data_IF_638019171454
#
_entry.id   IF_638019171454
#
_cell.length_a   1.000
_cell.length_b   1.000
_cell.length_c   1.000
_cell.angle_alpha   90.00
_cell.angle_beta   90.00
_cell.angle_gamma   90.00
#
_symmetry.space_group_name_H-M   'P 1'
#
loop_
_entity.id
_entity.type
_entity.pdbx_description
1 polymer ?
#
# COMPACT_ATOMS: atom_id res chain seq x y z
N UNK A 1 24.18 -10.34 -46.02
CA UNK A 1 23.27 -9.32 -45.36
C UNK A 1 22.34 -9.38 -44.56
N UNK A 2 22.39 -9.45 -43.19
CA UNK A 2 21.56 -9.75 -41.84
C UNK A 2 20.29 -8.73 -41.94
N UNK A 3 19.13 -9.38 -42.71
CA UNK A 3 17.82 -8.73 -42.41
C UNK A 3 17.95 -7.74 -41.41
N UNK A 4 17.39 -6.39 -41.57
CA UNK A 4 16.83 -5.69 -40.54
C UNK A 4 15.47 -5.61 -40.08
N UNK A 5 14.82 -6.54 -40.87
CA UNK A 5 13.62 -6.73 -40.92
C UNK A 5 13.02 -7.88 -39.72
N UNK A 6 13.95 -8.84 -39.51
CA UNK A 6 14.62 -10.67 -38.74
C UNK A 6 14.71 -9.16 -37.29
N UNK A 7 15.33 -8.17 -37.48
CA UNK A 7 16.00 -7.32 -36.25
C UNK A 7 14.40 -6.69 -35.39
N UNK A 8 13.97 -6.21 -36.23
CA UNK A 8 12.63 -5.15 -36.12
C UNK A 8 11.45 -6.20 -35.37
N UNK A 9 11.30 -7.35 -36.04
CA UNK A 9 10.46 -8.52 -35.66
C UNK A 9 10.49 -9.09 -34.19
N UNK A 10 12.41 -9.47 -33.39
CA UNK A 10 12.36 -9.72 -32.53
C UNK A 10 12.28 -8.55 -31.49
N UNK A 11 12.78 -7.08 -31.70
CA UNK A 11 12.45 -6.01 -30.51
C UNK A 11 10.72 -5.53 -30.73
N UNK A 12 10.33 -6.12 -31.65
CA UNK A 12 8.66 -6.09 -31.08
C UNK A 12 8.37 -7.33 -30.62
N UNK A 13 9.02 -8.73 -30.62
CA UNK A 13 8.42 -9.28 -29.62
C UNK A 13 8.60 -9.08 -28.17
N UNK A 14 9.98 -8.68 -27.96
CA UNK A 14 11.04 -8.72 -26.84
C UNK A 14 10.02 -7.66 -26.08
N UNK A 15 9.67 -6.17 -26.76
CA UNK A 15 8.14 -5.27 -25.81
C UNK A 15 7.34 -5.65 -26.16
N UNK A 16 6.50 -7.08 -26.50
CA UNK A 16 5.45 -7.30 -26.23
C UNK A 16 6.02 -8.38 -24.93
N UNK A 17 6.93 -9.00 -24.52
CA UNK A 17 7.02 -9.90 -23.54
C UNK A 17 7.20 -8.84 -22.18
N UNK A 18 7.64 -8.07 -22.47
CA UNK A 18 7.85 -7.04 -21.53
C UNK A 18 6.96 -6.20 -20.48
N UNK A 19 5.66 -6.44 -20.95
CA UNK A 19 4.38 -6.24 -20.13
C UNK A 19 3.54 -6.25 -19.02
N UNK A 20 4.58 -7.53 -18.70
CA UNK A 20 4.02 -8.14 -17.23
C UNK A 20 4.38 -6.89 -16.00
N UNK A 21 3.72 -6.09 -15.79
CA UNK A 21 3.79 -5.22 -14.85
C UNK A 21 2.60 -5.53 -14.03
N UNK A 22 2.67 -6.64 -13.73
CA UNK A 22 1.42 -7.04 -12.94
C UNK A 22 1.97 -7.75 -11.66
N UNK A 23 1.72 -7.09 -10.65
CA UNK A 23 2.02 -7.50 -8.71
C UNK A 23 1.43 -8.46 -9.20
N UNK A 24 2.44 -9.61 -9.19
CA UNK A 24 1.94 -10.97 -9.01
C UNK A 24 2.02 -11.07 -7.48
N UNK A 25 0.38 -11.27 -7.05
CA UNK A 25 -0.02 -11.42 -5.90
C UNK A 25 0.49 -12.71 -5.88
N UNK A 26 0.42 -13.09 -4.29
CA UNK A 26 1.06 -14.46 -4.45
C UNK A 26 -0.47 -15.43 -4.39
N UNK A 27 -0.53 -16.49 -5.52
CA UNK A 27 -1.53 -16.96 -5.38
C UNK A 27 -2.20 -18.17 -5.01
N UNK A 28 -1.07 -18.31 -3.90
CA UNK A 28 -1.07 -19.75 -2.73
C UNK A 28 -2.49 -19.18 -1.75
N UNK A 29 -2.77 -17.79 -1.63
CA UNK A 29 -3.36 -17.18 -0.71
C UNK A 29 -4.99 -16.58 -1.65
N UNK A 30 -5.28 -16.67 -2.48
CA UNK A 30 -5.81 -15.95 -3.78
C UNK A 30 -7.17 -16.13 -3.09
N UNK A 31 -7.52 -17.10 -2.60
CA UNK A 31 -9.04 -17.29 -1.89
C UNK A 31 -8.98 -16.32 -1.01
N UNK A 32 -8.34 -16.37 0.37
CA UNK A 32 -8.06 -15.53 1.04
C UNK A 32 -8.34 -14.16 0.93
N UNK A 33 -6.87 -13.63 0.05
CA UNK A 33 -7.17 -12.41 -0.42
C UNK A 33 -8.68 -11.91 -1.42
N UNK A 34 -9.25 -12.37 -1.99
CA UNK A 34 -10.96 -12.68 -2.48
C UNK A 34 -11.70 -12.34 -1.73
N UNK A 35 -11.61 -13.19 -0.54
CA UNK A 35 -12.55 -13.11 0.83
C UNK A 35 -12.43 -11.53 1.34
N UNK A 36 -11.01 -11.31 1.70
CA UNK A 36 -10.98 -9.58 1.87
C UNK A 36 -10.85 -8.49 1.35
N UNK A 37 -10.77 -8.67 0.00
CA UNK A 37 -11.77 -7.79 -1.24
C UNK A 37 -12.88 -7.91 -0.93
N UNK A 38 -14.13 -9.07 -0.85
CA UNK A 38 -15.25 -9.03 -0.20
C UNK A 38 -15.67 -8.10 0.62
N UNK A 39 -14.58 -7.54 1.95
CA UNK A 39 -14.83 -7.05 3.10
C UNK A 39 -14.92 -5.68 2.30
N UNK A 40 -14.29 -5.02 1.37
CA UNK A 40 -14.08 -3.91 1.10
C UNK A 40 -15.80 -3.20 1.57
N UNK A 41 -15.51 -1.40 1.82
CA UNK A 41 -16.74 -0.86 1.82
C UNK A 41 -17.57 -0.63 -0.11
N UNK A 42 -18.49 -0.14 -0.05
CA UNK A 42 -18.89 -0.32 -1.03
C UNK A 42 -18.71 1.01 -1.78
N UNK A 43 -17.66 1.89 -1.24
CA UNK A 43 -17.30 3.17 -1.39
C UNK A 43 -15.96 3.26 -0.75
N UNK A 44 -14.92 4.04 -1.88
CA UNK A 44 -14.01 4.51 -1.54
C UNK A 44 -13.27 5.98 -1.74
N UNK A 45 -12.54 6.59 -0.89
CA UNK A 45 -12.47 8.06 -1.44
C UNK A 45 -10.50 7.76 -1.54
N UNK A 46 -10.09 7.87 -3.06
CA UNK A 46 -8.64 7.68 -3.16
C UNK A 46 -8.19 9.26 -3.70
N UNK A 47 -7.37 10.02 -3.20
CA UNK A 47 -6.81 11.12 -3.64
C UNK A 47 -8.29 12.25 -3.85
N UNK A 48 -8.63 12.27 -2.85
CA UNK A 48 -10.56 12.85 -2.96
C UNK A 48 -10.87 12.78 -3.98
N UNK A 49 -11.28 11.71 -4.70
CA UNK A 49 -11.94 10.85 -5.87
C UNK A 49 -13.08 9.96 -5.01
N UNK A 50 -13.99 9.76 -5.36
CA UNK A 50 -14.62 8.49 -5.17
C UNK A 50 -15.16 7.45 -5.83
N UNK A 51 -14.29 5.90 -5.54
CA UNK A 51 -15.03 4.99 -6.40
C UNK A 51 -16.11 3.84 -5.96
N UNK A 52 -16.41 3.26 -6.57
CA UNK A 52 -17.57 2.04 -5.95
C UNK A 52 -16.20 1.17 -6.45
N UNK A 53 -16.44 0.13 -5.21
CA UNK A 53 -15.64 -0.79 -5.14
C UNK A 53 -15.85 -2.10 -5.91
N UNK A 54 -16.96 -2.12 -5.86
CA UNK A 54 -18.02 -3.47 -6.94
C UNK A 54 -17.53 -2.51 -8.38
N UNK A 55 -17.32 -1.37 -8.74
CA UNK A 55 -16.48 -1.31 -10.45
C UNK A 55 -15.24 -2.13 -11.06
N UNK A 56 -14.10 -1.81 -9.66
CA UNK A 56 -13.32 -2.71 -9.73
C UNK A 56 -13.06 -3.83 -10.02
N UNK A 57 -11.86 -4.24 -11.13
CA UNK A 57 -11.50 -5.98 -11.08
C UNK A 57 -11.11 -6.15 -9.59
N UNK A 58 -11.49 -7.93 -10.13
CA UNK A 58 -10.83 -8.59 -8.48
C UNK A 58 -9.36 -8.35 -8.53
N UNK A 59 -8.79 -8.46 -9.20
CA UNK A 59 -7.48 -8.19 -8.88
C UNK A 59 -6.87 -6.69 -8.36
N UNK A 60 -7.93 -5.40 -8.91
CA UNK A 60 -7.83 -3.89 -8.78
C UNK A 60 -7.86 -4.24 -7.27
N UNK A 61 -9.44 -4.53 -6.97
CA UNK A 61 -9.90 -4.74 -5.26
C UNK A 61 -9.03 -5.57 -4.18
N UNK A 62 -8.15 -6.28 -4.25
CA UNK A 62 -6.81 -6.68 -3.75
C UNK A 62 -5.74 -6.06 -3.71
N UNK A 63 -5.58 -5.42 -4.94
CA UNK A 63 -4.57 -3.89 -4.61
C UNK A 63 -5.00 -3.02 -3.75
N UNK A 64 -6.51 -2.86 -3.71
CA UNK A 64 -6.56 -1.82 -2.68
C UNK A 64 -6.59 -2.20 -1.33
N UNK A 65 -7.15 -3.27 -1.24
CA UNK A 65 -7.18 -3.85 0.36
C UNK A 65 -5.22 -3.70 0.85
N UNK A 66 -4.43 -4.31 0.12
CA UNK A 66 -3.58 -3.78 0.49
C UNK A 66 -3.33 -2.32 0.65
N UNK A 67 -3.81 -1.58 -0.22
CA UNK A 67 -3.35 -0.07 -0.22
C UNK A 67 -3.94 0.28 1.05
N UNK A 68 -5.40 -0.03 1.42
CA UNK A 68 -5.85 0.44 2.62
C UNK A 68 -5.24 0.09 3.94
N UNK A 69 -4.83 -0.99 3.70
CA UNK A 69 -4.00 -1.75 4.77
C UNK A 69 -2.63 -1.04 5.11
N UNK A 70 -2.16 -0.70 4.09
CA UNK A 70 -0.63 0.57 4.39
C UNK A 70 -0.85 1.63 4.91
N UNK A 71 -1.74 2.38 4.31
CA UNK A 71 -2.38 3.37 5.22
C UNK A 71 -2.96 3.22 6.81
N UNK A 72 -3.30 2.55 6.95
CA UNK A 72 -3.99 2.21 8.56
C UNK A 72 -2.52 1.79 9.33
N UNK A 73 -1.52 0.71 8.94
CA UNK A 73 -0.10 1.02 9.33
C UNK A 73 0.72 1.78 9.76
N UNK A 74 0.55 2.93 8.48
CA UNK A 74 1.06 3.97 8.93
C UNK A 74 0.71 4.97 10.21
N UNK A 75 -0.91 4.92 9.78
CA UNK A 75 -1.23 5.67 10.42
C UNK A 75 -1.41 5.32 12.03
N UNK A 76 -1.42 4.00 12.60
CA UNK A 76 -0.82 3.58 13.92
C UNK A 76 0.29 3.52 14.30
N UNK A 77 1.39 4.02 13.36
CA UNK A 77 3.17 4.46 13.64
C UNK A 77 2.97 5.67 13.88
N UNK A 78 2.42 6.59 13.12
CA UNK A 78 2.33 7.81 13.52
C UNK A 78 1.30 8.27 14.94
N UNK A 79 1.04 7.34 15.71
CA UNK A 79 -0.24 7.66 16.57
C UNK A 79 0.95 7.12 18.22
N UNK A 80 1.74 6.03 17.45
CA UNK A 80 2.46 5.26 18.46
C UNK A 80 3.62 6.32 18.98
N UNK A 81 3.96 7.35 17.65
CA UNK A 81 5.44 8.06 17.75
C UNK A 81 4.51 9.49 18.98
N UNK A 82 3.50 9.85 18.55
CA UNK A 82 3.04 11.00 19.31
C UNK A 82 2.61 10.35 20.49
N UNK A 83 2.41 9.54 20.83
CA UNK A 83 2.59 9.04 22.86
C UNK A 83 3.39 8.49 23.11
N UNK A 84 4.87 8.17 22.24
CA UNK A 84 5.89 8.11 22.66
C UNK A 84 6.16 9.39 23.41
N UNK A 85 6.42 10.44 22.51
CA UNK A 85 6.90 12.01 22.73
C UNK A 85 5.98 12.45 24.05
N UNK A 86 4.25 12.52 23.37
CA UNK A 86 3.57 12.81 25.09
C UNK A 86 4.31 12.31 26.16
N UNK A 87 4.41 11.04 26.48
CA UNK A 87 5.05 10.00 27.89
C UNK A 87 6.09 10.69 28.23
N UNK A 88 7.03 10.78 26.53
CA UNK A 88 8.72 11.95 27.28
C UNK A 88 8.25 13.07 28.21
N UNK A 89 7.37 14.09 27.15
CA UNK A 89 7.30 15.22 27.85
C UNK A 89 6.45 15.10 28.79
N UNK A 90 5.60 14.12 29.39
CA UNK A 90 5.36 14.09 30.84
C UNK A 90 6.49 13.80 31.67
N UNK A 91 7.25 13.01 31.45
CA UNK A 91 8.39 12.37 32.67
C UNK A 91 9.26 13.51 32.03
N UNK A 92 9.92 14.11 31.61
CA UNK A 92 10.97 15.23 31.35
C UNK A 92 10.12 16.54 32.52
N UNK A 93 8.82 17.13 32.17
CA UNK A 93 7.67 17.88 33.15
C UNK A 93 7.69 17.31 34.74
N UNK A 94 7.87 15.86 34.69
CA UNK A 94 8.22 15.58 36.45
C UNK A 94 9.19 15.31 37.05
N UNK A 95 10.39 15.43 36.37
CA UNK A 95 11.87 15.53 36.70
C UNK A 95 11.77 16.78 37.10
N UNK A 96 11.55 17.50 36.22
CA UNK A 96 11.48 19.40 36.47
C UNK A 96 11.00 19.61 37.70
N UNK A 97 10.04 19.23 37.85
CA UNK A 97 8.78 19.71 38.81
C UNK A 97 9.72 18.52 40.74
N UNK A 98 10.80 17.97 40.31
CA UNK A 98 10.85 16.89 41.27
C UNK A 98 13.15 17.24 41.82
N UNK A 99 13.54 18.23 40.71
CA UNK A 99 14.73 18.54 40.91
C UNK A 99 14.60 19.85 42.18
N UNK A 100 15.61 19.59 43.04
CA UNK A 100 15.85 20.46 43.95
C UNK A 100 16.12 21.72 43.66
N UNK A 101 15.74 22.86 44.09
CA UNK A 101 15.62 24.20 43.68
C UNK A 101 17.49 24.08 44.04
N UNK A 102 18.30 24.90 43.14
CA UNK A 102 19.54 24.80 43.19
C UNK A 102 19.75 26.23 44.09
#
# INVERSE_FOLDING_TARGET
MHNLATRIGLMAKEAASSSSFGIEINTAADANWAQVADSLPEKVTINGKDYKTDDLSGSARKLLVIYLSDLRIVGQQKEMLALAELGLKALASEIQKNLPDA
#
